data_IF_402318030264
#
_entry.id   IF_402318030264
#
_cell.length_a   1.000
_cell.length_b   1.000
_cell.length_c   1.000
_cell.angle_alpha   90.00
_cell.angle_beta   90.00
_cell.angle_gamma   90.00
#
_symmetry.space_group_name_H-M   'P 1'
#
loop_
_entity.id
_entity.type
_entity.pdbx_description
1 polymer ?
#
# COMPACT_ATOMS: atom_id res chain seq x y z
N UNK A 1 41.47 19.94 49.46
CA UNK A 1 41.02 18.85 49.52
C UNK A 1 40.54 19.06 48.40
N UNK A 2 40.68 18.60 46.76
CA UNK A 2 40.32 19.44 45.84
C UNK A 2 38.56 18.68 45.54
N UNK A 3 37.60 19.58 45.20
CA UNK A 3 36.85 19.29 44.19
C UNK A 3 36.36 18.12 43.25
N UNK A 4 35.75 17.36 43.69
CA UNK A 4 35.31 16.81 42.33
C UNK A 4 33.97 16.74 42.06
N UNK A 5 33.68 17.72 41.04
CA UNK A 5 32.44 18.40 40.33
C UNK A 5 32.37 17.42 39.16
N UNK A 6 31.47 16.20 39.65
CA UNK A 6 31.13 15.22 38.06
C UNK A 6 30.21 16.44 37.30
N UNK A 7 31.42 16.14 36.10
CA UNK A 7 30.47 16.61 35.15
C UNK A 7 29.92 16.02 34.43
N UNK A 8 28.82 15.98 34.13
CA UNK A 8 27.31 15.32 34.14
C UNK A 8 27.48 16.19 33.01
N UNK A 9 27.82 15.69 31.13
CA UNK A 9 27.85 16.28 30.14
C UNK A 9 26.52 16.08 29.94
N UNK A 10 26.13 17.55 29.27
CA UNK A 10 24.53 17.80 29.00
C UNK A 10 24.75 17.49 27.36
N UNK A 11 24.06 16.48 27.04
CA UNK A 11 23.76 16.12 25.65
C UNK A 11 22.57 17.29 25.80
N UNK A 12 23.45 17.97 24.58
CA UNK A 12 22.73 18.85 23.48
C UNK A 12 21.75 18.99 23.13
N UNK A 13 20.11 19.47 23.22
CA UNK A 13 18.70 18.83 22.85
C UNK A 13 18.40 18.48 21.41
N UNK A 14 19.37 18.91 20.44
CA UNK A 14 19.77 18.86 19.14
C UNK A 14 20.05 17.09 18.91
N UNK A 15 20.58 16.59 19.09
CA UNK A 15 21.40 15.19 19.14
C UNK A 15 20.18 14.58 19.99
N UNK A 16 19.30 14.80 20.41
CA UNK A 16 18.05 13.85 20.96
C UNK A 16 17.57 13.65 19.99
N UNK A 17 16.83 15.31 19.71
CA UNK A 17 16.16 15.64 18.45
C UNK A 17 16.15 14.93 16.92
N UNK A 18 17.66 14.88 17.16
CA UNK A 18 18.03 13.91 15.51
C UNK A 18 18.24 12.41 15.65
N UNK A 19 18.63 11.87 16.72
CA UNK A 19 18.33 10.64 16.87
C UNK A 19 16.94 10.12 17.07
N UNK A 20 16.10 10.87 17.91
CA UNK A 20 14.73 10.48 17.46
C UNK A 20 14.13 10.55 16.15
N UNK A 21 14.43 11.69 15.64
CA UNK A 21 13.83 11.58 14.05
C UNK A 21 14.03 10.66 13.08
N UNK A 22 15.48 10.29 13.30
CA UNK A 22 16.36 8.76 12.88
C UNK A 22 15.97 7.82 13.39
N UNK A 23 15.24 7.14 14.40
CA UNK A 23 14.39 6.50 14.64
C UNK A 23 13.32 5.90 13.89
N UNK A 24 12.56 7.34 14.28
CA UNK A 24 11.30 7.42 13.87
C UNK A 24 11.16 6.96 12.09
N UNK A 25 12.45 7.63 11.43
CA UNK A 25 12.44 7.31 10.27
C UNK A 25 12.58 5.97 9.89
N UNK A 26 13.63 5.49 10.92
CA UNK A 26 14.31 3.49 10.67
C UNK A 26 12.62 2.83 10.71
N UNK A 27 12.05 3.13 11.62
CA UNK A 27 10.23 2.74 12.59
C UNK A 27 10.04 2.81 10.96
N UNK A 28 10.00 3.69 10.47
CA UNK A 28 8.53 3.87 9.86
C UNK A 28 9.30 3.37 8.40
N UNK A 29 10.66 3.41 8.21
CA UNK A 29 10.49 2.03 6.92
C UNK A 29 11.26 0.68 7.16
N UNK A 30 11.23 0.56 8.22
CA UNK A 30 10.84 -0.93 8.98
C UNK A 30 9.61 -1.36 8.64
N UNK A 31 8.11 -0.41 9.24
CA UNK A 31 7.27 -1.05 9.32
C UNK A 31 6.69 -0.98 7.67
N UNK A 32 7.88 -0.17 6.51
CA UNK A 32 7.17 -0.06 5.37
C UNK A 32 7.71 -1.60 5.34
N UNK A 33 9.20 -2.05 5.36
CA UNK A 33 9.60 -2.99 4.70
C UNK A 33 8.40 -4.43 5.12
N UNK A 34 8.60 -4.20 6.79
CA UNK A 34 7.43 -5.33 6.93
C UNK A 34 5.98 -5.90 6.07
N UNK A 35 5.48 -4.43 5.98
CA UNK A 35 4.27 -4.19 5.45
C UNK A 35 4.31 -4.46 3.52
N UNK A 36 5.26 -4.09 3.25
CA UNK A 36 5.37 -4.90 1.95
C UNK A 36 6.01 -6.25 1.50
N UNK A 37 6.69 -7.14 2.57
CA UNK A 37 6.78 -8.36 2.89
C UNK A 37 5.61 -8.97 2.91
N UNK A 38 4.71 -8.68 3.84
CA UNK A 38 3.45 -8.93 4.73
C UNK A 38 2.89 -9.55 3.46
N UNK A 39 2.55 -8.30 2.44
CA UNK A 39 1.86 -8.18 1.14
C UNK A 39 2.47 -9.25 0.00
N UNK A 40 3.04 -10.29 0.30
CA UNK A 40 4.11 -10.64 -1.16
C UNK A 40 4.21 -11.77 -1.22
N UNK A 41 4.30 -12.54 -2.23
CA UNK A 41 3.96 -14.21 -2.48
C UNK A 41 5.80 -14.81 -1.86
N UNK A 42 6.29 -14.17 -1.60
CA UNK A 42 7.42 -14.19 -1.03
C UNK A 42 7.33 -14.91 0.15
N UNK A 43 6.52 -14.21 1.09
CA UNK A 43 6.36 -14.15 2.71
C UNK A 43 6.05 -16.11 2.98
N UNK A 44 4.86 -16.76 1.84
CA UNK A 44 4.37 -17.79 2.51
C UNK A 44 5.52 -18.62 1.51
N UNK A 45 6.03 -18.42 0.77
CA UNK A 45 7.78 -19.60 0.41
C UNK A 45 8.92 -19.47 1.60
N UNK A 46 8.69 -18.47 2.12
CA UNK A 46 9.85 -18.45 3.00
C UNK A 46 9.15 -19.28 4.40
N UNK A 47 7.78 -18.65 4.32
CA UNK A 47 6.80 -19.95 5.86
C UNK A 47 7.01 -21.56 5.49
N UNK A 48 6.96 -21.64 4.75
CA UNK A 48 6.54 -23.26 4.09
C UNK A 48 7.73 -24.18 4.49
N UNK A 49 8.95 -23.31 3.84
CA UNK A 49 10.58 -23.95 4.08
C UNK A 49 10.76 -23.93 5.26
N UNK A 50 10.69 -22.95 5.77
CA UNK A 50 11.13 -22.63 7.72
C UNK A 50 10.24 -23.89 7.85
N UNK A 51 8.94 -23.91 7.71
CA UNK A 51 8.22 -24.93 8.94
C UNK A 51 8.40 -26.47 8.02
N UNK A 52 8.64 -26.38 6.66
CA UNK A 52 9.43 -27.94 5.94
C UNK A 52 10.76 -28.02 7.24
N UNK A 53 11.37 -27.52 6.77
CA UNK A 53 12.84 -27.47 7.27
C UNK A 53 12.98 -27.94 9.02
N UNK A 54 12.09 -27.15 9.69
CA UNK A 54 11.47 -27.05 11.22
C UNK A 54 11.58 -28.26 11.46
N UNK A 55 10.26 -28.80 11.07
CA UNK A 55 9.81 -30.30 10.90
C UNK A 55 10.38 -31.48 10.79
N UNK A 56 11.58 -31.31 9.79
CA UNK A 56 12.38 -32.34 9.59
C UNK A 56 13.74 -32.09 10.45
N UNK A 57 13.95 -31.67 11.10
CA UNK A 57 15.27 -31.16 12.02
C UNK A 57 14.99 -30.79 13.03
N UNK A 58 14.00 -30.83 14.17
CA UNK A 58 13.97 -30.51 15.05
C UNK A 58 12.44 -30.82 16.01
N UNK A 59 12.01 -32.05 15.74
CA UNK A 59 11.04 -32.38 16.63
C UNK A 59 10.74 -34.21 16.37
N UNK A 60 11.09 -34.54 17.99
CA UNK A 60 10.63 -35.83 18.88
C UNK A 60 9.42 -35.85 19.54
N UNK A 61 8.66 -34.82 19.80
CA UNK A 61 7.59 -35.14 20.67
C UNK A 61 6.64 -34.04 20.24
N UNK A 62 5.34 -34.37 19.39
CA UNK A 62 4.55 -33.47 18.87
C UNK A 62 3.93 -32.58 18.95
N UNK A 63 2.91 -32.78 19.99
CA UNK A 63 1.53 -32.74 19.59
C UNK A 63 0.83 -31.24 20.10
N UNK A 64 1.11 -31.28 21.24
CA UNK A 64 0.10 -30.26 22.30
C UNK A 64 1.06 -28.68 21.90
N UNK A 65 2.13 -28.90 22.19
CA UNK A 65 3.03 -27.01 22.55
C UNK A 65 2.97 -26.89 20.45
N UNK A 66 3.26 -27.35 20.02
CA UNK A 66 3.36 -26.82 18.28
C UNK A 66 1.85 -26.38 18.30
N UNK A 67 0.73 -27.31 18.41
CA UNK A 67 -0.64 -26.16 17.85
C UNK A 67 -0.93 -25.05 18.27
N UNK A 68 -0.41 -24.79 20.00
CA UNK A 68 -0.35 -23.86 20.97
C UNK A 68 -0.03 -22.47 20.12
N UNK A 69 1.74 -23.08 19.93
CA UNK A 69 2.72 -21.94 19.32
C UNK A 69 2.02 -21.28 17.58
N UNK A 70 1.89 -22.44 16.89
CA UNK A 70 1.64 -21.89 15.80
C UNK A 70 -0.03 -21.66 15.92
N UNK A 71 -0.68 -21.76 16.69
CA UNK A 71 -2.21 -20.83 16.67
C UNK A 71 -1.88 -19.36 17.11
N UNK A 72 -0.97 -19.54 18.38
CA UNK A 72 -0.88 -18.02 18.23
C UNK A 72 0.34 -17.13 17.10
N UNK A 73 1.12 -18.17 16.36
CA UNK A 73 1.78 -17.52 14.87
C UNK A 73 0.60 -17.01 13.97
N UNK A 74 -0.24 -17.98 13.82
CA UNK A 74 -1.68 -17.64 12.83
C UNK A 74 -1.85 -16.39 13.13
N UNK A 75 -2.73 -16.52 14.44
CA UNK A 75 -3.23 -15.19 14.99
C UNK A 75 -2.40 -13.37 14.45
N UNK A 76 -1.12 -13.41 14.65
CA UNK A 76 -0.13 -12.26 14.10
C UNK A 76 0.08 -12.39 12.84
N UNK A 77 0.24 -13.43 12.14
CA UNK A 77 0.07 -13.56 10.63
C UNK A 77 -1.32 -12.87 9.51
N UNK A 78 -2.64 -13.54 10.75
CA UNK A 78 -3.65 -13.18 10.27
C UNK A 78 -3.47 -11.50 10.06
N UNK A 79 -3.54 -10.97 11.29
CA UNK A 79 -2.82 -9.48 11.14
C UNK A 79 -2.46 -8.76 10.48
N UNK A 80 -0.83 -9.35 10.25
CA UNK A 80 -0.10 -8.45 9.15
C UNK A 80 -0.65 -8.65 8.11
N UNK A 81 -1.11 -9.95 7.33
CA UNK A 81 -1.81 -9.96 6.31
C UNK A 81 -2.93 -8.82 6.37
N UNK A 82 -3.83 -8.71 7.31
CA UNK A 82 -4.88 -8.00 7.23
C UNK A 82 -4.47 -6.28 6.97
N UNK A 83 -2.79 -5.91 7.62
CA UNK A 83 -2.75 -4.99 7.42
C UNK A 83 -1.75 -4.49 5.91
N UNK A 84 -1.64 -5.30 5.50
CA UNK A 84 -0.89 -5.67 3.96
C UNK A 84 -1.95 -5.40 3.07
N UNK A 85 -3.35 -6.20 2.99
CA UNK A 85 -4.60 -5.91 2.39
C UNK A 85 -4.89 -4.81 2.40
N UNK A 86 -5.12 -4.24 3.63
CA UNK A 86 -5.67 -2.61 3.82
C UNK A 86 -4.75 -1.51 3.28
N UNK A 87 -3.83 -1.52 3.08
CA UNK A 87 -2.50 -0.86 2.43
C UNK A 87 -2.58 -1.14 0.90
N UNK A 88 -2.80 -2.08 0.70
CA UNK A 88 -2.96 -2.31 -0.68
C UNK A 88 -4.46 -1.75 -1.32
N UNK A 89 -5.72 -2.39 -0.93
CA UNK A 89 -6.41 -1.61 -1.01
C UNK A 89 -6.05 -0.28 -1.47
N UNK A 90 -5.91 0.73 -0.36
CA UNK A 90 -5.73 2.34 -0.01
C UNK A 90 -5.18 2.57 -1.26
N UNK A 91 -4.02 1.91 -1.65
CA UNK A 91 -3.33 2.19 -3.02
C UNK A 91 -3.79 1.97 -4.07
N UNK A 92 -4.82 0.89 -4.22
CA UNK A 92 -5.37 0.55 -5.30
C UNK A 92 -6.62 1.56 -5.47
N UNK A 93 -7.12 2.17 -4.11
CA UNK A 93 -8.27 2.87 -4.80
C UNK A 93 -7.98 4.36 -4.84
N UNK A 94 -6.51 4.54 -4.25
CA UNK A 94 -5.91 5.79 -4.93
C UNK A 94 -5.72 6.50 -6.20
N UNK A 95 -5.45 4.81 -6.90
CA UNK A 95 -5.09 4.74 -8.39
C UNK A 95 -6.24 4.38 -9.05
N UNK A 96 -7.31 3.98 -8.29
CA UNK A 96 -8.68 3.86 -8.93
C UNK A 96 -9.36 5.50 -9.31
N UNK A 97 -8.81 5.91 -8.28
CA UNK A 97 -9.58 7.22 -8.41
C UNK A 97 -9.03 8.53 -9.33
N UNK A 98 -7.92 7.97 -9.74
CA UNK A 98 -6.78 9.03 -10.53
C UNK A 98 -7.43 8.39 -11.78
N UNK A 99 -7.85 7.43 -12.14
CA UNK A 99 -7.98 6.59 -13.52
C UNK A 99 -9.60 6.95 -13.63
N UNK A 100 -10.26 7.28 -12.54
CA UNK A 100 -11.86 7.68 -12.94
C UNK A 100 -11.84 8.98 -13.01
N UNK A 101 -11.15 9.77 -13.03
CA UNK A 101 -11.32 11.39 -13.23
C UNK A 101 -10.77 11.72 -14.88
N UNK A 102 -9.59 10.56 -15.33
CA UNK A 102 -9.58 10.81 -16.35
C UNK A 102 -10.62 10.04 -17.68
N UNK A 103 -11.05 9.46 -17.11
CA UNK A 103 -12.19 8.49 -17.47
C UNK A 103 -13.33 9.54 -17.49
N UNK A 104 -14.13 10.22 -17.06
CA UNK A 104 -14.84 11.13 -16.69
C UNK A 104 -14.91 12.27 -17.84
N UNK A 105 -13.33 12.57 -18.03
CA UNK A 105 -12.85 13.78 -18.55
C UNK A 105 -12.79 13.32 -19.94
N UNK A 106 -12.70 12.18 -20.69
CA UNK A 106 -12.69 11.49 -22.02
C UNK A 106 -14.60 10.95 -22.14
N UNK A 107 -15.11 10.54 -21.21
CA UNK A 107 -16.58 10.58 -21.21
C UNK A 107 -17.06 11.58 -22.18
N UNK A 108 -17.02 12.88 -21.19
CA UNK A 108 -17.29 13.94 -21.10
C UNK A 108 -17.38 14.74 -22.37
N UNK A 109 -16.22 15.07 -23.25
CA UNK A 109 -15.18 14.89 -24.22
C UNK A 109 -16.09 14.30 -25.09
N UNK A 110 -15.75 12.93 -25.13
CA UNK A 110 -16.46 12.11 -26.65
C UNK A 110 -18.03 12.43 -26.70
N UNK A 111 -18.72 12.65 -25.62
CA UNK A 111 -20.53 12.94 -25.04
C UNK A 111 -20.81 14.22 -26.09
N UNK A 112 -19.64 15.75 -25.84
CA UNK A 112 -19.66 17.00 -26.24
C UNK A 112 -19.34 16.64 -27.50
N UNK A 113 -18.29 15.84 -28.10
CA UNK A 113 -18.30 16.12 -29.63
C UNK A 113 -19.36 15.16 -30.74
N UNK A 114 -20.05 13.86 -29.78
CA UNK A 114 -20.93 13.21 -30.39
C UNK A 114 -22.21 14.49 -30.56
N UNK A 115 -22.22 15.06 -29.23
CA UNK A 115 -23.08 16.03 -29.62
C UNK A 115 -23.16 17.46 -30.85
N UNK A 116 -22.37 17.74 -30.85
CA UNK A 116 -21.60 18.71 -31.78
C UNK A 116 -21.85 18.18 -33.41
N UNK A 117 -21.34 16.84 -33.43
CA UNK A 117 -20.93 16.37 -34.94
C UNK A 117 -22.66 15.90 -34.95
N UNK A 118 -23.33 15.75 -34.17
CA UNK A 118 -25.27 15.63 -34.13
C UNK A 118 -25.71 17.08 -34.70
N UNK A 119 -25.51 18.00 -34.08
CA UNK A 119 -25.65 19.14 -34.74
C UNK A 119 -25.29 19.75 -35.48
N UNK A 120 -23.91 20.00 -36.15
CA UNK A 120 -23.38 19.54 -37.33
C UNK A 120 -24.18 18.90 -38.79
N UNK A 121 -24.22 17.65 -38.30
CA UNK A 121 -24.85 17.13 -39.16
C UNK A 121 -26.23 17.54 -39.42
N UNK A 122 -26.77 17.92 -38.63
CA UNK A 122 -28.56 18.15 -38.29
C UNK A 122 -28.77 19.51 -39.57
N UNK A 123 -27.66 20.90 -39.63
CA UNK A 123 -28.00 21.63 -40.02
C UNK A 123 -27.23 21.40 -41.76
N UNK A 124 -26.33 20.49 -41.71
CA UNK A 124 -25.94 19.85 -43.22
C UNK A 124 -27.28 19.48 -43.77
N UNK A 125 -28.05 18.35 -42.80
CA UNK A 125 -29.10 18.00 -43.48
C UNK A 125 -30.32 19.13 -43.95
N UNK A 126 -30.61 19.95 -43.13
CA UNK A 126 -31.28 20.72 -43.12
C UNK A 126 -30.60 22.19 -44.41
N UNK A 127 -29.57 22.21 -44.82
CA UNK A 127 -29.34 22.93 -46.51
C UNK A 127 -29.30 22.40 -47.56
N UNK A 128 -28.82 20.93 -47.55
CA UNK A 128 -29.25 20.01 -48.36
C UNK A 128 -30.77 19.77 -48.90
N UNK A 129 -31.59 19.54 -47.91
CA UNK A 129 -33.10 19.51 -48.21
C UNK A 129 -33.73 20.87 -48.73
N UNK A 130 -33.36 22.12 -47.99
CA UNK A 130 -33.33 23.38 -48.45
C UNK A 130 -32.79 24.02 -49.92
N UNK A 131 -31.96 23.43 -50.53
CA UNK A 131 -31.10 23.48 -51.96
C UNK A 131 -31.89 22.34 -52.79
N UNK A 132 -32.69 21.41 -52.60
CA UNK A 132 -33.00 20.76 -53.17
C UNK A 132 -34.76 20.72 -53.85
N UNK A 133 -35.50 21.64 -52.86
CA UNK A 133 -36.61 22.04 -53.13
C UNK A 133 -36.25 23.50 -54.37
N UNK A 134 -36.89 23.34 -55.36
CA UNK A 134 -37.29 23.73 -56.66
C UNK A 134 -37.89 25.25 -56.96
#
# INVERSE_FOLDING_TARGET
MEDKLVHERPHHPVVVELAAKRAESLQLRIADQITAFAGSMRFVYVHVVLFAVWMLVFESNPWPTLTLAVSLEAIFLSTFVMIGQNRQAAFQQAKADHDFSESELELKSNTQLTREIHTLTVELHRRLVEEAKP
#
